data_IF_299628173542
#
_entry.id   IF_299628173542
#
_cell.length_a   1.000
_cell.length_b   1.000
_cell.length_c   1.000
_cell.angle_alpha   90.00
_cell.angle_beta   90.00
_cell.angle_gamma   90.00
#
_symmetry.space_group_name_H-M   'P 1'
#
loop_
_entity.id
_entity.type
_entity.pdbx_description
1 polymer ?
#
# COMPACT_ATOMS: atom_id res chain seq x y z
N UNK A 1 7.56 8.47 -13.08
CA UNK A 1 8.16 7.36 -14.44
C UNK A 1 7.00 7.14 -15.00
N UNK A 2 6.35 6.12 -14.58
CA UNK A 2 5.05 5.69 -15.71
C UNK A 2 4.76 6.69 -16.41
N UNK A 3 3.88 8.02 -15.64
CA UNK A 3 3.12 8.64 -16.59
C UNK A 3 4.24 9.93 -17.18
N UNK A 4 5.27 9.58 -17.22
CA UNK A 4 6.37 10.12 -18.28
C UNK A 4 6.56 8.91 -20.03
N UNK A 5 6.32 7.99 -19.21
CA UNK A 5 6.38 6.80 -20.51
C UNK A 5 5.50 6.83 -21.30
N UNK A 6 4.25 6.69 -20.77
CA UNK A 6 2.85 5.88 -21.15
C UNK A 6 2.22 7.23 -20.96
N UNK A 7 1.75 8.51 -20.61
CA UNK A 7 1.38 10.27 -20.59
C UNK A 7 0.17 9.94 -19.51
N UNK A 8 -0.27 10.90 -19.10
CA UNK A 8 -1.52 10.80 -17.89
C UNK A 8 -2.50 10.14 -18.39
N UNK A 9 -2.98 10.28 -19.89
CA UNK A 9 -4.32 9.86 -20.48
C UNK A 9 -4.20 7.99 -20.44
N UNK A 10 -3.44 7.62 -21.01
CA UNK A 10 -2.66 6.18 -21.06
C UNK A 10 -3.10 5.60 -19.77
N UNK A 11 -2.46 6.24 -18.70
CA UNK A 11 -2.79 5.54 -17.15
C UNK A 11 -3.90 5.79 -16.51
N UNK A 12 -4.42 6.79 -16.81
CA UNK A 12 -6.16 6.75 -16.28
C UNK A 12 -6.67 6.20 -16.93
N UNK A 13 -6.77 6.02 -18.16
CA UNK A 13 -7.84 4.95 -18.93
C UNK A 13 -7.15 3.34 -18.64
N UNK A 14 -6.25 2.98 -18.09
CA UNK A 14 -6.10 1.68 -17.88
C UNK A 14 -6.66 1.88 -16.14
N UNK A 15 -6.60 2.79 -15.31
CA UNK A 15 -7.11 2.82 -14.11
C UNK A 15 -8.73 2.29 -14.39
N UNK A 16 -8.95 2.86 -15.16
CA UNK A 16 -10.35 3.10 -15.22
C UNK A 16 -11.41 1.60 -15.76
N UNK A 17 -10.90 1.54 -16.64
CA UNK A 17 -10.67 -0.07 -17.94
C UNK A 17 -10.52 -1.04 -17.35
N UNK A 18 -9.18 -1.47 -16.55
CA UNK A 18 -8.40 -2.64 -16.04
C UNK A 18 -7.69 -2.24 -15.03
N UNK A 19 -8.48 -2.28 -13.77
CA UNK A 19 -8.11 -1.33 -12.39
C UNK A 19 -7.13 -2.29 -11.73
N UNK A 20 -7.27 -3.70 -12.11
CA UNK A 20 -6.54 -5.11 -11.37
C UNK A 20 -4.96 -4.71 -12.25
N UNK A 21 -4.64 -4.57 -13.48
CA UNK A 21 -3.35 -4.22 -14.07
C UNK A 21 -2.57 -3.51 -13.47
N UNK A 22 -3.82 -1.95 -13.19
CA UNK A 22 -3.38 -1.17 -12.49
C UNK A 22 -2.66 -0.96 -11.18
N UNK A 23 -3.20 -1.42 -10.53
CA UNK A 23 -2.37 -2.29 -9.10
C UNK A 23 -1.91 -2.80 -9.20
N UNK A 24 -1.89 -3.98 -9.81
CA UNK A 24 -0.48 -5.30 -10.05
C UNK A 24 0.59 -4.11 -10.63
N UNK A 25 0.52 -3.20 -11.26
CA UNK A 25 1.85 -2.74 -11.83
C UNK A 25 2.10 -2.12 -10.88
N UNK A 26 1.65 -1.11 -9.97
CA UNK A 26 1.96 -0.21 -8.88
C UNK A 26 2.73 -0.65 -8.07
N UNK A 27 1.85 -2.24 -7.30
CA UNK A 27 2.17 -3.21 -6.04
C UNK A 27 3.92 -3.84 -6.86
N UNK A 28 3.92 -3.82 -7.98
CA UNK A 28 5.27 -4.64 -8.36
C UNK A 28 6.43 -3.03 -8.27
N UNK A 29 6.03 -2.14 -8.78
CA UNK A 29 7.17 -0.77 -8.72
C UNK A 29 6.95 -0.57 -6.98
N UNK A 30 6.33 -0.66 -6.03
CA UNK A 30 6.81 -0.95 -4.80
C UNK A 30 7.39 -1.64 -4.21
N UNK A 31 7.30 -3.03 -4.47
CA UNK A 31 8.11 -4.13 -4.34
C UNK A 31 9.60 -3.69 -4.67
N UNK A 32 9.36 -3.50 -5.93
CA UNK A 32 11.39 -3.19 -6.48
C UNK A 32 11.86 -2.02 -5.46
N UNK A 33 10.89 -0.73 -5.23
CA UNK A 33 11.29 -0.22 -4.60
C UNK A 33 11.80 -0.42 -3.06
N UNK A 34 11.45 -1.08 -2.86
CA UNK A 34 11.89 -1.46 -1.49
C UNK A 34 13.71 -2.08 -1.67
N UNK A 35 13.81 -2.71 -2.88
CA UNK A 35 15.29 -3.15 -3.34
C UNK A 35 15.84 -2.39 -3.74
N UNK A 36 15.44 -1.24 -4.24
CA UNK A 36 16.58 0.05 -4.05
C UNK A 36 16.90 0.48 -2.96
N UNK A 37 18.68 1.19 -3.01
CA UNK A 37 19.36 0.87 -2.32
C UNK A 37 20.42 2.07 -2.88
N UNK A 38 21.42 3.34 -2.14
CA UNK A 38 21.94 4.08 -3.00
C UNK A 38 23.03 3.85 -3.62
N UNK A 39 24.05 2.60 -3.05
CA UNK A 39 24.30 1.65 -3.62
C UNK A 39 24.52 0.90 -4.64
N UNK A 40 23.12 0.60 -4.96
CA UNK A 40 22.52 -0.21 -6.05
C UNK A 40 22.87 0.41 -7.07
N UNK A 41 23.81 0.06 -8.27
CA UNK A 41 24.06 0.14 -9.57
C UNK A 41 23.28 -0.85 -10.79
N UNK A 42 23.03 -2.12 -10.24
CA UNK A 42 22.40 -3.13 -10.95
C UNK A 42 20.98 -2.95 -11.79
N UNK A 43 20.64 -2.99 -13.05
CA UNK A 43 19.32 -2.77 -13.19
C UNK A 43 18.50 -3.80 -12.58
N UNK A 44 16.94 -2.91 -12.31
CA UNK A 44 16.19 -4.12 -11.51
C UNK A 44 14.90 -4.23 -12.43
N UNK A 45 14.71 -5.27 -12.39
CA UNK A 45 12.89 -5.59 -13.39
C UNK A 45 11.97 -5.46 -12.39
N UNK A 46 11.05 -5.02 -13.01
CA UNK A 46 10.04 -4.31 -12.76
C UNK A 46 8.97 -5.37 -13.37
N UNK A 47 7.85 -6.47 -13.18
CA UNK A 47 7.23 -7.65 -13.71
C UNK A 47 5.76 -6.36 -13.83
N UNK A 48 5.59 -6.40 -15.06
CA UNK A 48 4.27 -5.57 -16.01
C UNK A 48 3.23 -6.71 -16.20
N UNK A 49 1.86 -5.95 -15.97
CA UNK A 49 0.48 -7.23 -16.72
C UNK A 49 0.69 -6.39 -18.12
N UNK A 50 1.76 -6.96 -19.01
CA UNK A 50 2.55 -6.86 -20.57
C UNK A 50 0.98 -6.59 -21.61
N UNK A 51 0.23 -7.85 -21.34
CA UNK A 51 -1.46 -7.71 -22.32
C UNK A 51 -2.15 -6.45 -22.06
N UNK A 52 -1.90 -5.93 -20.76
CA UNK A 52 -3.13 -4.99 -20.52
C UNK A 52 -2.46 -3.67 -21.20
N UNK A 53 -1.29 -3.48 -21.04
CA UNK A 53 -0.19 -2.41 -21.29
C UNK A 53 -0.56 -2.34 -22.71
N UNK A 54 0.21 -3.50 -23.20
CA UNK A 54 0.12 -3.25 -24.83
C UNK A 54 -1.36 -2.95 -25.68
N UNK A 55 -1.94 -3.97 -24.92
CA UNK A 55 -3.54 -3.46 -25.78
C UNK A 55 -3.80 -2.11 -25.16
N UNK A 56 -3.83 -1.40 -24.50
CA UNK A 56 -4.10 0.23 -23.96
C UNK A 56 -3.26 1.29 -25.26
N UNK A 57 -1.79 0.79 -24.96
CA UNK A 57 -0.79 1.12 -26.09
C UNK A 57 -1.37 1.50 -27.26
N UNK A 58 -1.75 0.25 -27.87
CA UNK A 58 -2.00 -0.03 -29.38
C UNK A 58 -3.39 0.93 -29.47
N UNK A 59 -4.29 0.83 -28.39
CA UNK A 59 -5.61 1.39 -28.74
C UNK A 59 -5.84 2.85 -28.69
N UNK A 60 -4.68 3.92 -27.95
CA UNK A 60 -4.99 4.79 -27.66
C UNK A 60 -3.56 5.86 -27.98
N UNK A 61 -2.24 5.03 -28.46
CA UNK A 61 -1.55 5.79 -28.84
C UNK A 61 -0.94 5.28 -30.59
N UNK A 62 -2.21 3.81 -30.50
CA UNK A 62 -1.62 3.80 -32.42
C UNK A 62 0.22 2.69 -32.31
N UNK A 63 0.58 2.37 -31.27
CA UNK A 63 1.68 1.65 -31.16
C UNK A 63 1.81 0.91 -30.04
N UNK A 64 2.87 -0.19 -30.02
CA UNK A 64 2.95 -0.93 -29.17
C UNK A 64 3.94 -0.78 -27.80
N UNK A 65 4.08 -1.39 -27.05
CA UNK A 65 4.16 -1.49 -25.75
C UNK A 65 5.85 -0.67 -25.81
N UNK A 66 6.46 -1.85 -26.74
CA UNK A 66 8.07 -1.99 -27.18
C UNK A 66 8.28 -0.58 -27.53
N UNK A 67 7.78 -0.06 -28.31
CA UNK A 67 7.67 1.29 -29.26
C UNK A 67 7.49 2.57 -29.15
N UNK A 68 6.49 2.35 -27.86
CA UNK A 68 6.11 3.75 -26.77
C UNK A 68 7.30 3.74 -25.32
N UNK A 69 8.25 2.10 -25.39
CA UNK A 69 8.93 2.66 -24.51
C UNK A 69 10.54 3.19 -25.41
N UNK A 70 10.12 2.66 -26.57
CA UNK A 70 11.11 2.98 -27.58
C UNK A 70 11.28 4.90 -27.70
N UNK A 71 10.17 5.40 -27.61
CA UNK A 71 10.48 6.84 -27.82
C UNK A 71 10.51 7.29 -26.55
N UNK A 72 10.30 6.82 -25.46
CA UNK A 72 10.46 7.52 -24.15
C UNK A 72 11.82 8.10 -24.15
N UNK A 73 11.67 9.48 -22.79
CA UNK A 73 12.94 9.79 -22.06
C UNK A 73 14.15 8.69 -21.95
N UNK A 74 13.49 7.72 -21.30
CA UNK A 74 13.80 6.21 -20.61
C UNK A 74 14.40 5.32 -21.66
N UNK A 75 14.35 5.54 -22.94
CA UNK A 75 15.19 4.46 -24.06
C UNK A 75 16.32 3.40 -23.86
N UNK A 76 17.28 4.60 -23.48
CA UNK A 76 18.95 4.04 -22.80
C UNK A 76 18.51 2.83 -21.72
N UNK A 77 17.73 3.06 -21.21
CA UNK A 77 17.82 3.10 -19.24
C UNK A 77 17.04 1.90 -19.39
N UNK A 78 16.21 1.77 -20.16
CA UNK A 78 14.43 0.53 -20.01
C UNK A 78 14.29 0.01 -21.12
N UNK A 79 14.21 -1.65 -20.77
CA UNK A 79 14.18 -2.53 -22.13
C UNK A 79 13.07 -3.57 -21.52
N UNK A 80 11.86 -4.17 -22.24
CA UNK A 80 10.73 -5.15 -21.82
C UNK A 80 11.67 -6.21 -22.61
N UNK A 81 10.98 -7.48 -22.04
CA UNK A 81 11.45 -8.50 -22.15
C UNK A 81 10.59 -9.06 -22.08
N UNK A 82 9.20 -9.98 -22.57
CA UNK A 82 7.86 -10.74 -22.19
C UNK A 82 7.17 -9.59 -21.11
N UNK A 83 6.86 -9.91 -19.90
CA UNK A 83 6.17 -9.85 -18.91
C UNK A 83 7.33 -8.40 -17.52
N UNK A 84 8.72 -8.66 -18.29
CA UNK A 84 9.86 -8.05 -17.86
C UNK A 84 10.05 -6.17 -18.50
N UNK A 85 9.80 -5.33 -17.72
CA UNK A 85 10.32 -4.15 -17.54
C UNK A 85 11.63 -4.37 -16.74
N UNK A 86 12.88 -4.20 -17.44
CA UNK A 86 13.99 -4.00 -17.24
C UNK A 86 14.77 -2.28 -16.86
N UNK A 87 15.21 -2.11 -15.91
CA UNK A 87 15.25 -0.35 -15.25
C UNK A 87 16.50 -0.32 -15.09
N UNK A 88 17.19 0.84 -15.62
CA UNK A 88 18.94 1.05 -14.62
C UNK A 88 18.29 1.70 -13.30
N UNK A 89 19.26 1.22 -12.55
CA UNK A 89 19.34 1.38 -10.75
C UNK A 89 19.01 3.21 -11.12
N UNK A 90 19.89 4.00 -11.46
CA UNK A 90 20.14 5.37 -11.66
C UNK A 90 18.38 5.82 -11.98
N UNK A 91 17.60 5.15 -12.87
CA UNK A 91 16.88 6.12 -13.69
C UNK A 91 15.50 5.56 -11.95
N UNK A 92 15.11 4.75 -11.21
CA UNK A 92 14.75 4.22 -10.09
C UNK A 92 15.04 5.28 -8.72
N UNK A 93 16.32 5.64 -8.45
CA UNK A 93 16.90 6.13 -8.03
C UNK A 93 16.46 7.88 -8.25
N UNK A 94 16.89 8.61 -9.54
CA UNK A 94 16.13 9.69 -9.46
C UNK A 94 14.73 10.43 -9.74
N UNK A 95 13.93 9.27 -9.39
CA UNK A 95 12.45 9.23 -9.19
C UNK A 95 12.08 10.08 -7.58
N UNK A 96 13.06 9.56 -6.38
CA UNK A 96 12.94 10.00 -5.69
C UNK A 96 13.39 10.96 -4.88
N UNK A 97 14.73 11.49 -6.17
CA UNK A 97 15.84 12.56 -6.05
C UNK A 97 15.16 14.29 -5.54
N UNK A 98 13.94 14.54 -6.29
CA UNK A 98 13.38 15.59 -5.79
C UNK A 98 12.49 15.89 -4.53
N UNK A 99 11.87 14.85 -4.18
CA UNK A 99 11.07 14.29 -2.76
C UNK A 99 12.49 14.54 -1.66
N UNK A 100 13.66 13.58 -1.60
CA UNK A 100 14.88 13.80 -0.85
C UNK A 100 15.41 15.21 -0.75
N UNK A 101 15.75 15.84 -1.83
CA UNK A 101 16.38 16.86 -1.90
C UNK A 101 15.53 18.13 -0.97
N UNK A 102 14.43 18.48 -1.35
CA UNK A 102 13.13 18.73 -0.47
C UNK A 102 13.42 18.57 0.79
N UNK A 103 13.00 17.62 1.09
CA UNK A 103 13.23 16.85 2.93
C UNK A 103 14.55 17.36 3.54
N UNK A 104 15.77 16.92 2.51
CA UNK A 104 17.23 18.07 3.33
C UNK A 104 16.82 19.78 3.19
N UNK A 105 16.19 20.37 2.45
CA UNK A 105 16.03 21.44 2.49
C UNK A 105 15.09 22.15 3.52
N UNK A 106 13.98 21.50 4.24
CA UNK A 106 13.56 21.55 5.19
C UNK A 106 14.21 21.19 6.53
N UNK A 107 14.71 19.93 6.31
CA UNK A 107 15.91 20.01 7.55
C UNK A 107 17.08 20.93 7.84
N UNK A 108 17.78 21.54 7.03
CA UNK A 108 18.33 22.21 6.79
C UNK A 108 17.78 23.60 7.43
N UNK A 109 16.75 23.89 7.05
CA UNK A 109 16.03 25.41 7.59
C UNK A 109 15.83 25.07 9.37
N UNK A 110 15.09 23.96 9.00
CA UNK A 110 14.98 23.35 10.77
C UNK A 110 15.70 23.83 11.81
N UNK A 111 17.11 23.28 11.17
CA UNK A 111 18.44 22.77 12.11
C UNK A 111 19.45 24.38 12.14
N UNK A 112 18.96 25.21 11.08
CA UNK A 112 19.43 26.87 11.05
C UNK A 112 18.90 27.68 12.00
N UNK A 113 17.82 26.84 12.53
CA UNK A 113 17.24 27.94 13.89
C UNK A 113 17.60 27.82 14.75
N UNK A 114 18.21 29.12 15.20
CA UNK A 114 18.42 29.32 17.15
C UNK A 114 18.20 28.65 17.97
N UNK A 115 16.78 28.01 17.77
CA UNK A 115 15.87 27.48 18.67
C UNK A 115 16.29 25.91 18.96
N UNK A 116 17.18 25.08 17.45
CA UNK A 116 17.47 23.92 17.44
C UNK A 116 19.17 23.97 17.44
N UNK A 117 19.45 24.95 17.80
CA UNK A 117 21.37 24.91 17.89
C UNK A 117 21.65 23.76 19.10
N UNK A 118 21.06 23.32 19.71
CA UNK A 118 21.33 22.21 20.78
C UNK A 118 20.56 20.59 20.58
N UNK A 119 20.06 20.67 19.41
CA UNK A 119 19.65 19.36 18.89
C UNK A 119 20.57 18.35 18.25
N UNK A 120 20.74 17.11 19.20
CA UNK A 120 22.24 16.60 18.94
C UNK A 120 22.12 14.84 18.48
N UNK A 121 20.49 14.74 18.70
CA UNK A 121 19.46 14.02 17.98
C UNK A 121 18.52 13.92 17.15
N UNK A 122 18.60 13.25 16.22
CA UNK A 122 17.13 12.78 15.24
C UNK A 122 16.81 11.66 15.15
N UNK A 123 15.50 11.83 15.78
CA UNK A 123 14.54 10.55 15.21
C UNK A 123 14.25 10.22 14.42
N UNK A 124 14.18 9.15 13.44
CA UNK A 124 13.21 9.01 12.38
C UNK A 124 12.43 7.67 12.40
N UNK A 125 11.07 8.63 12.41
CA UNK A 125 10.07 8.26 12.39
C UNK A 125 9.86 7.25 10.13
N UNK A 126 9.38 6.21 10.63
CA UNK A 126 9.09 5.74 9.04
C UNK A 126 8.09 5.19 9.74
N UNK A 127 6.73 5.70 9.01
CA UNK A 127 5.61 4.99 8.63
C UNK A 127 5.65 3.68 7.84
N UNK A 128 5.17 2.72 8.59
CA UNK A 128 4.61 1.74 7.52
C UNK A 128 3.32 1.85 7.44
N UNK A 129 3.25 2.56 5.63
CA UNK A 129 1.99 2.44 5.53
C UNK A 129 1.23 0.74 4.43
N UNK A 130 0.57 0.37 5.18
CA UNK A 130 -0.12 -0.58 4.70
C UNK A 130 -1.24 0.22 3.84
N UNK A 131 -0.93 0.46 2.43
CA UNK A 131 -2.13 0.70 1.95
C UNK A 131 -3.25 0.53 1.82
N UNK A 132 -4.47 1.23 2.59
CA UNK A 132 -5.81 0.66 2.55
C UNK A 132 -6.43 0.86 1.70
N UNK A 133 -5.99 -0.09 0.29
CA UNK A 133 -6.77 -0.55 -0.67
C UNK A 133 -7.95 -0.96 0.03
N UNK A 134 -9.02 -0.45 -0.71
CA UNK A 134 -10.58 -0.98 0.29
C UNK A 134 -10.78 -2.58 -0.05
N UNK A 135 -10.31 -3.35 -0.77
CA UNK A 135 -10.14 -4.95 -1.60
C UNK A 135 -9.59 -5.68 -1.10
N UNK A 136 -8.17 -4.68 -0.67
CA UNK A 136 -7.48 -6.33 -0.53
C UNK A 136 -7.98 -7.19 0.79
N UNK A 137 -7.17 -7.94 0.53
CA UNK A 137 -7.69 -8.96 1.94
C UNK A 137 -6.77 -9.23 2.52
N UNK A 138 -6.76 -8.90 3.73
CA UNK A 138 -5.24 -8.70 4.47
C UNK A 138 -5.74 -9.97 5.86
N UNK A 139 -5.01 -11.47 5.76
CA UNK A 139 -5.40 -12.48 6.20
C UNK A 139 -4.68 -12.38 7.41
N UNK A 140 -5.76 -12.59 8.65
CA UNK A 140 -5.82 -12.88 10.35
C UNK A 140 -5.13 -13.76 10.47
N UNK A 141 -5.79 -14.85 9.72
CA UNK A 141 -6.19 -16.24 10.23
C UNK A 141 -5.78 -17.01 9.02
N UNK A 142 -4.60 -17.97 8.35
CA UNK A 142 -4.71 -19.26 7.80
C UNK A 142 -5.57 -20.57 7.71
N UNK A 143 -6.25 -20.54 6.33
CA UNK A 143 -7.43 -22.00 6.46
C UNK A 143 -6.31 -23.05 6.94
N UNK A 144 -7.28 -23.85 7.87
CA UNK A 144 -6.53 -25.13 8.44
C UNK A 144 -5.34 -24.96 9.28
N UNK A 145 -5.04 -23.52 10.21
CA UNK A 145 -4.33 -23.42 10.99
C UNK A 145 -5.01 -23.88 12.50
N UNK A 146 -3.73 -24.30 13.14
CA UNK A 146 -4.43 -24.55 14.64
C UNK A 146 -4.46 -23.38 15.35
N UNK A 147 -5.66 -23.09 15.96
CA UNK A 147 -6.17 -22.09 16.90
C UNK A 147 -6.01 -22.64 18.69
N UNK A 148 -5.22 -22.22 19.51
CA UNK A 148 -5.47 -22.48 21.09
C UNK A 148 -6.56 -21.77 21.12
N UNK A 149 -7.70 -22.18 22.19
CA UNK A 149 -8.59 -21.20 22.83
C UNK A 149 -8.29 -20.28 24.00
N UNK A 150 -8.51 -18.87 22.91
CA UNK A 150 -8.41 -17.63 23.54
C UNK A 150 -7.21 -16.86 23.07
N UNK A 151 -6.68 -17.47 22.08
CA UNK A 151 -5.41 -17.23 21.09
C UNK A 151 -6.17 -15.73 20.36
N UNK A 152 -4.79 -15.14 20.47
CA UNK A 152 -5.44 -13.38 20.14
C UNK A 152 -4.29 -13.03 18.34
N UNK A 153 -5.30 -12.73 17.53
CA UNK A 153 -4.18 -12.39 16.68
C UNK A 153 -4.79 -10.55 16.74
N UNK A 154 -3.90 -9.89 16.24
CA UNK A 154 -3.83 -8.31 15.80
C UNK A 154 -3.42 -7.58 14.38
N UNK A 155 -3.90 -7.03 14.10
CA UNK A 155 -3.52 -6.17 12.79
C UNK A 155 -3.92 -4.38 13.78
N UNK A 156 -2.88 -3.79 12.74
CA UNK A 156 -2.85 -2.46 12.74
C UNK A 156 -3.48 -1.62 12.23
N UNK A 157 -4.24 -0.27 12.43
CA UNK A 157 -5.25 -0.07 11.75
C UNK A 157 -5.19 1.87 11.34
N UNK A 158 -4.99 2.46 10.69
CA UNK A 158 -4.67 3.95 10.99
C UNK A 158 -6.55 5.00 10.38
N UNK A 159 -6.64 5.51 11.52
CA UNK A 159 -8.01 6.41 10.56
C UNK A 159 -7.32 7.30 9.55
N UNK A 160 -8.64 7.62 8.54
CA UNK A 160 -8.32 7.73 7.54
C UNK A 160 -8.11 9.44 7.11
N UNK A 161 -8.91 10.00 8.18
CA UNK A 161 -9.30 11.41 8.14
C UNK A 161 -9.18 12.23 9.62
N UNK A 162 -8.69 13.36 10.13
CA UNK A 162 -9.24 14.00 11.07
C UNK A 162 -10.20 14.16 11.66
N UNK A 163 -10.45 14.02 12.80
CA UNK A 163 -11.90 14.16 13.61
C UNK A 163 -12.84 12.80 13.34
N UNK A 164 -12.07 11.69 12.85
CA UNK A 164 -13.23 10.20 12.40
C UNK A 164 -13.14 10.01 13.54
N UNK A 165 -15.23 9.61 13.36
CA UNK A 165 -16.06 9.10 14.23
C UNK A 165 -15.87 7.95 14.41
N UNK A 166 -15.75 7.01 13.53
CA UNK A 166 -16.18 5.70 13.55
C UNK A 166 -15.39 5.11 12.11
N UNK A 167 -14.62 4.02 12.41
CA UNK A 167 -13.81 2.89 11.80
C UNK A 167 -14.54 1.55 11.96
N UNK A 168 -14.79 1.24 10.14
CA UNK A 168 -15.55 0.26 10.26
C UNK A 168 -14.25 -0.80 9.58
N UNK A 169 -14.60 -2.10 10.33
CA UNK A 169 -13.55 -3.42 10.11
C UNK A 169 -14.35 -4.22 9.05
N UNK A 170 -14.69 -5.00 7.88
CA UNK A 170 -15.00 -5.75 7.03
C UNK A 170 -14.01 -7.20 7.18
N UNK A 171 -15.02 -8.05 7.58
CA UNK A 171 -14.97 -9.42 7.77
C UNK A 171 -14.96 -10.03 6.66
N UNK A 172 -14.62 -11.05 6.41
CA UNK A 172 -14.26 -11.81 5.17
C UNK A 172 -13.77 -12.91 5.36
N UNK A 173 -14.21 -14.17 4.91
CA UNK A 173 -13.81 -15.96 4.87
C UNK A 173 -13.25 -16.28 3.21
N UNK A 174 -12.37 -16.61 3.39
CA UNK A 174 -12.04 -17.58 1.78
C UNK A 174 -11.82 -18.69 2.02
N UNK A 175 -12.32 -19.53 0.87
CA UNK A 175 -11.77 -21.00 0.81
C UNK A 175 -10.39 -20.89 -0.14
N UNK A 176 -9.91 -20.09 -0.47
CA UNK A 176 -8.38 -20.19 -0.86
C UNK A 176 -7.70 -20.07 0.34
N UNK A 177 -6.41 -20.46 0.01
CA UNK A 177 -5.71 -20.52 1.44
C UNK A 177 -4.76 -19.45 1.52
N UNK A 178 -4.78 -18.61 -0.06
CA UNK A 178 -3.75 -17.21 -0.49
C UNK A 178 -4.43 -16.16 -1.04
N UNK A 179 -5.59 -16.15 -0.29
CA UNK A 179 -6.72 -14.84 -0.76
C UNK A 179 -6.06 -13.70 -0.90
N UNK A 180 -5.93 -12.79 -2.18
CA UNK A 180 -5.13 -11.31 -2.39
C UNK A 180 -6.65 -10.42 -2.27
N UNK A 181 -7.58 -10.30 -2.68
CA UNK A 181 -8.85 -9.71 -2.95
C UNK A 181 -9.64 -10.05 -2.10
N UNK A 182 -10.65 -9.01 -1.23
CA UNK A 182 -11.82 -9.31 -0.82
C UNK A 182 -13.39 -9.37 -1.59
N UNK A 183 -13.14 -9.19 -2.63
CA UNK A 183 -14.34 -9.41 -4.02
C UNK A 183 -13.90 -10.76 -4.98
N UNK A 184 -12.66 -11.72 -4.61
CA UNK A 184 -12.76 -12.67 -5.28
C UNK A 184 -13.87 -13.66 -4.96
N UNK A 185 -14.15 -14.97 -6.12
CA UNK A 185 -14.94 -15.66 -5.99
C UNK A 185 -15.28 -16.38 -4.93
N UNK A 186 -13.79 -17.08 -4.50
CA UNK A 186 -13.33 -17.32 -3.32
C UNK A 186 -13.62 -16.64 -1.84
N UNK A 187 -13.92 -15.71 -1.95
CA UNK A 187 -14.07 -14.51 -0.52
C UNK A 187 -15.66 -14.51 -0.56
N UNK A 188 -16.07 -14.78 0.87
CA UNK A 188 -17.30 -14.28 1.59
C UNK A 188 -17.47 -13.87 2.20
N UNK A 189 -18.36 -13.07 2.28
CA UNK A 189 -18.10 -11.48 3.75
C UNK A 189 -19.15 -12.24 5.19
N UNK A 190 -18.22 -12.16 5.72
CA UNK A 190 -19.34 -12.65 7.04
C UNK A 190 -20.00 -11.26 7.92
N UNK A 191 -19.60 -10.24 7.63
CA UNK A 191 -19.71 -8.89 8.67
C UNK A 191 -18.86 -8.30 8.75
N UNK A 192 -19.26 -7.26 9.45
CA UNK A 192 -18.21 -5.63 9.65
C UNK A 192 -17.97 -5.34 11.37
N UNK A 193 -17.21 -5.36 12.08
CA UNK A 193 -17.13 -4.84 13.46
C UNK A 193 -16.65 -3.26 13.11
N UNK A 194 -17.42 -2.56 14.14
CA UNK A 194 -17.54 -0.79 14.24
C UNK A 194 -16.36 -0.58 15.06
N UNK A 195 -15.80 0.45 14.95
CA UNK A 195 -15.01 0.94 16.19
C UNK A 195 -15.42 2.31 16.07
N UNK A 196 -15.60 3.16 17.70
CA UNK A 196 -16.11 4.37 17.49
C UNK A 196 -15.14 5.23 18.45
N UNK A 197 -14.94 6.18 17.83
CA UNK A 197 -13.90 6.92 18.85
C UNK A 197 -15.33 8.30 19.17
N UNK A 198 -15.05 7.99 21.20
CA UNK A 198 -15.81 8.87 21.76
C UNK A 198 -15.29 10.73 21.64
N UNK A 199 -14.12 10.52 21.61
CA UNK A 199 -13.34 11.61 21.21
C UNK A 199 -12.87 11.98 20.14
N UNK A 200 -13.16 12.50 18.87
CA UNK A 200 -12.15 12.72 17.70
C UNK A 200 -10.91 13.89 17.88
N UNK A 201 -9.75 13.66 17.22
CA UNK A 201 -8.45 14.28 17.49
C UNK A 201 -8.40 15.00 15.77
N UNK A 202 -7.43 16.09 16.26
CA UNK A 202 -7.07 16.41 14.94
C UNK A 202 -6.00 15.17 14.02
N UNK A 203 -5.49 14.94 14.97
CA UNK A 203 -4.30 13.97 15.01
C UNK A 203 -4.74 12.87 14.15
N UNK A 204 -4.33 11.91 13.37
CA UNK A 204 -4.25 10.31 13.08
C UNK A 204 -4.27 9.51 14.01
N UNK A 205 -5.11 8.67 14.36
CA UNK A 205 -4.77 7.28 15.29
C UNK A 205 -4.14 6.23 15.10
N UNK A 206 -3.68 5.16 15.58
CA UNK A 206 -2.86 4.32 15.46
C UNK A 206 -3.96 3.49 16.68
N UNK A 207 -4.64 1.96 15.47
CA UNK A 207 -5.34 1.73 16.44
C UNK A 207 -5.49 0.27 16.06
N UNK A 208 -4.98 -0.61 17.20
CA UNK A 208 -4.51 -1.48 17.32
C UNK A 208 -5.79 -2.63 17.55
N UNK A 209 -6.36 -3.65 16.66
CA UNK A 209 -6.99 -4.61 16.67
C UNK A 209 -6.93 -6.10 17.61
N UNK A 210 -7.62 -6.29 17.80
CA UNK A 210 -7.37 -7.92 18.77
C UNK A 210 -8.26 -8.53 18.82
N UNK A 211 -8.35 -9.67 17.74
CA UNK A 211 -9.09 -10.80 17.22
C UNK A 211 -9.14 -12.02 18.14
N UNK A 212 -10.24 -12.12 19.00
CA UNK A 212 -10.13 -13.32 20.15
C UNK A 212 -11.06 -14.72 19.32
N UNK A 213 -10.93 -15.65 19.37
CA UNK A 213 -11.06 -16.64 19.13
C UNK A 213 -11.62 -17.83 20.22
N UNK A 214 -12.93 -18.52 20.14
CA UNK A 214 -13.30 -18.57 21.62
C UNK A 214 -13.73 -20.42 20.90
N UNK A 215 -14.45 -20.93 21.47
CA UNK A 215 -14.90 -22.03 20.89
C UNK A 215 -15.76 -22.00 19.77
N UNK A 216 -17.13 -21.33 19.80
CA UNK A 216 -17.73 -21.27 18.64
C UNK A 216 -18.16 -19.99 18.17
N UNK A 217 -17.16 -18.77 18.80
CA UNK A 217 -17.61 -16.82 18.66
C UNK A 217 -15.97 -16.47 18.53
N UNK A 218 -16.37 -15.57 17.54
CA UNK A 218 -14.97 -14.61 17.30
C UNK A 218 -15.72 -13.45 18.16
N UNK A 219 -14.81 -12.89 18.97
CA UNK A 219 -14.64 -11.25 19.75
C UNK A 219 -13.57 -10.36 19.09
N UNK A 220 -13.93 -9.42 18.96
CA UNK A 220 -12.87 -8.00 18.60
C UNK A 220 -12.56 -6.85 20.07
N UNK A 221 -11.80 -6.90 20.27
CA UNK A 221 -11.11 -5.43 21.19
C UNK A 221 -9.91 -4.87 20.61
N UNK A 222 -10.65 -3.80 20.48
CA UNK A 222 -9.97 -1.86 19.76
C UNK A 222 -9.27 -1.34 21.04
N UNK A 223 -7.97 -0.91 20.78
CA UNK A 223 -7.36 -0.24 21.43
C UNK A 223 -6.81 0.88 20.87
N UNK A 224 -6.56 2.28 21.25
CA UNK A 224 -5.98 3.43 20.83
C UNK A 224 -4.71 3.43 21.66
N UNK A 225 -3.61 3.11 20.22
CA UNK A 225 -2.23 2.90 20.75
C UNK A 225 -1.75 4.02 22.17
N UNK A 226 -2.16 5.57 21.18
CA UNK A 226 -1.96 6.53 21.73
C UNK A 226 -1.88 6.63 23.02
N UNK A 227 -3.07 6.50 23.19
CA UNK A 227 -3.77 7.00 24.73
C UNK A 227 -4.18 5.16 25.41
N UNK A 228 -4.19 3.80 25.26
CA UNK A 228 -4.16 2.67 25.43
C UNK A 228 -5.93 2.73 25.83
N UNK A 229 -6.73 3.50 25.06
CA UNK A 229 -7.77 3.31 26.17
C UNK A 229 -8.75 2.08 24.87
N UNK A 230 -9.79 1.29 25.74
CA UNK A 230 -10.54 0.38 25.08
C UNK A 230 -11.33 1.12 23.99
N UNK A 231 -11.56 0.43 23.08
CA UNK A 231 -12.39 0.96 22.09
C UNK A 231 -14.07 -0.10 21.68
N UNK A 232 -14.88 0.46 22.26
CA UNK A 232 -16.18 -0.16 21.42
C UNK A 232 -15.94 -1.00 20.16
N UNK A 233 -16.05 -2.39 20.11
CA UNK A 233 -16.05 -2.90 18.79
C UNK A 233 -17.46 -3.50 19.11
N UNK A 234 -18.70 -3.44 18.09
CA UNK A 234 -19.49 -4.03 18.13
C UNK A 234 -19.37 -5.35 16.65
N UNK A 235 -20.16 -6.61 16.60
CA UNK A 235 -19.82 -7.47 15.25
C UNK A 235 -21.36 -7.86 15.27
N UNK A 236 -21.39 -7.36 13.82
CA UNK A 236 -22.71 -7.67 13.19
C UNK A 236 -22.41 -8.88 11.75
N UNK A 237 -23.07 -10.38 12.49
CA UNK A 237 -22.68 -11.14 11.31
C UNK A 237 -24.08 -11.29 10.76
N UNK A 238 -23.77 -11.34 8.87
CA UNK A 238 -25.35 -11.99 8.39
C UNK A 238 -25.64 -13.08 8.55
#
# INVERSE_FOLDING_TARGET
MLVKIFGGPLMKKIKDDDPSAYLDLFREFETVKRTITPEKDSKVNITIPYASLDTHCNNILGENLADVLGSSPYSKQIAVRGDKMRVDADVMKALFKPTIDNIISLMKEILQNKAASDVSQLLLVADVFPQKCEKIFNKIVEKDQEISLGQKFTTGHLTVVPMQKEMKLQIYVSTNKTPMYTDETSSTYLGSATITFLVPTEDLRNVKAEYIFGNTEISMKAVDEKTGTNITASFDLI
#
